data_IF_475353841238
#
_entry.id   IF_475353841238
#
_cell.length_a   1.000
_cell.length_b   1.000
_cell.length_c   1.000
_cell.angle_alpha   90.00
_cell.angle_beta   90.00
_cell.angle_gamma   90.00
#
_symmetry.space_group_name_H-M   'P 1'
#
loop_
_entity.id
_entity.type
_entity.pdbx_description
1 polymer ?
#
# COMPACT_ATOMS: atom_id res chain seq x y z
N UNK A 1 11.43 2.69 13.63
CA UNK A 1 10.53 2.24 13.02
C UNK A 1 10.24 2.80 11.40
N UNK A 2 9.83 1.50 11.19
CA UNK A 2 9.52 2.35 9.55
C UNK A 2 8.64 3.11 9.17
N UNK A 3 8.70 3.40 7.73
CA UNK A 3 7.69 4.53 7.17
C UNK A 3 6.54 3.55 6.77
N UNK A 4 6.57 2.04 6.64
CA UNK A 4 5.05 1.02 6.93
C UNK A 4 4.62 0.46 7.77
N UNK A 5 6.13 0.31 9.09
CA UNK A 5 5.70 -0.17 10.29
C UNK A 5 4.68 0.99 10.96
N UNK A 6 4.95 2.53 10.71
CA UNK A 6 3.30 3.36 11.24
C UNK A 6 2.70 3.15 10.68
N UNK A 7 2.38 2.77 9.32
CA UNK A 7 1.61 3.26 8.65
C UNK A 7 0.33 1.99 8.69
N UNK A 8 1.06 0.73 9.01
CA UNK A 8 0.31 -0.76 9.91
C UNK A 8 -0.65 -0.02 11.02
N UNK A 9 0.58 0.65 11.89
CA UNK A 9 -0.34 1.19 13.03
C UNK A 9 -1.61 1.92 12.92
N UNK A 10 -1.12 3.00 12.26
CA UNK A 10 -2.42 3.97 11.61
C UNK A 10 -3.60 3.32 11.30
N UNK A 11 -3.23 1.92 10.24
CA UNK A 11 -3.98 0.92 9.61
C UNK A 11 -5.35 0.52 10.41
N UNK A 12 -4.69 -0.26 11.83
CA UNK A 12 -5.32 -0.79 12.84
C UNK A 12 -6.32 -0.01 13.70
N UNK A 13 -5.72 0.85 13.85
CA UNK A 13 -6.24 2.26 14.53
C UNK A 13 -7.54 2.48 13.76
N UNK A 14 -7.67 2.72 12.76
CA UNK A 14 -9.08 3.56 11.96
C UNK A 14 -8.88 2.82 10.59
N UNK A 15 -9.27 1.30 10.56
CA UNK A 15 -9.30 0.34 9.37
C UNK A 15 -10.58 1.26 8.27
N UNK A 16 -11.87 1.71 9.06
CA UNK A 16 -12.59 2.29 8.46
C UNK A 16 -12.78 3.84 7.72
N UNK A 17 -11.61 4.57 8.42
CA UNK A 17 -11.05 6.35 8.20
C UNK A 17 -10.86 5.80 6.40
N UNK A 18 -11.06 7.59 5.78
CA UNK A 18 -10.50 7.09 4.23
C UNK A 18 -9.06 7.53 4.17
N UNK A 19 -8.44 6.41 3.89
CA UNK A 19 -6.78 7.15 3.63
C UNK A 19 -6.58 7.75 2.53
N UNK A 20 -7.61 7.29 1.21
CA UNK A 20 -6.87 7.63 -0.13
C UNK A 20 -8.23 8.51 -0.86
N UNK A 21 -7.89 9.55 -1.48
CA UNK A 21 -9.24 10.13 -1.76
C UNK A 21 -8.83 10.22 -3.97
N UNK A 22 -8.90 9.70 -4.76
CA UNK A 22 -8.78 9.98 -6.54
C UNK A 22 -10.20 10.41 -6.90
N UNK A 23 -10.24 11.49 -7.79
CA UNK A 23 -11.28 11.77 -8.00
C UNK A 23 -12.96 11.32 -7.29
N UNK A 24 -13.21 10.55 -7.75
CA UNK A 24 -14.79 10.19 -7.56
C UNK A 24 -14.57 8.91 -6.16
N UNK A 25 -13.34 8.44 -6.54
CA UNK A 25 -13.03 6.92 -5.99
C UNK A 25 -12.19 7.26 -3.87
N UNK A 26 -12.87 6.57 -3.29
CA UNK A 26 -12.17 6.59 -2.07
C UNK A 26 -11.51 5.02 -1.61
N UNK A 27 -10.02 5.05 -0.98
CA UNK A 27 -10.16 3.61 -0.14
C UNK A 27 -9.58 3.59 1.54
N UNK A 28 -10.45 2.92 1.92
CA UNK A 28 -10.04 3.07 3.85
C UNK A 28 -9.20 2.65 3.57
N UNK A 29 -7.86 2.80 5.26
CA UNK A 29 -6.69 2.56 5.57
C UNK A 29 -6.91 0.68 5.71
N UNK A 30 -7.57 0.16 5.62
CA UNK A 30 -8.11 -1.08 5.99
C UNK A 30 -8.03 -1.71 4.45
N UNK A 31 -8.65 -1.00 3.52
CA UNK A 31 -8.67 -1.54 2.37
C UNK A 31 -7.06 -1.58 1.14
N UNK A 32 -6.13 -0.26 1.83
CA UNK A 32 -5.37 -0.02 1.36
C UNK A 32 -4.27 -1.00 1.84
N UNK A 33 -4.05 -1.24 3.18
CA UNK A 33 -3.57 -2.19 4.33
C UNK A 33 -3.59 -3.88 3.11
N UNK A 34 -5.00 -4.47 3.32
CA UNK A 34 -5.08 -5.78 2.48
C UNK A 34 -4.18 -5.59 1.03
N UNK A 35 -4.48 -4.15 -0.18
CA UNK A 35 -3.62 -4.78 -0.99
C UNK A 35 -2.28 -4.15 -1.54
N UNK A 36 -2.04 -3.04 -0.23
CA UNK A 36 -0.36 -3.47 -0.08
C UNK A 36 0.38 -4.51 0.36
N UNK A 37 -0.10 -5.36 1.43
CA UNK A 37 -0.15 -6.54 1.83
C UNK A 37 -0.17 -7.64 0.81
N UNK A 38 -1.31 -7.94 -0.16
CA UNK A 38 -1.38 -8.44 -0.88
C UNK A 38 -0.22 -8.48 -2.64
N UNK A 39 0.17 -7.06 -2.51
CA UNK A 39 1.19 -7.16 -3.88
C UNK A 39 2.51 -7.06 -3.54
N UNK A 40 2.59 -7.19 -1.83
CA UNK A 40 4.19 -7.55 -0.69
C UNK A 40 4.47 -8.95 -1.06
N UNK A 41 3.08 -9.88 -0.94
CA UNK A 41 3.79 -11.20 -0.79
C UNK A 41 3.75 -11.93 -2.38
N UNK A 42 3.21 -11.24 -3.28
CA UNK A 42 3.36 -11.48 -4.59
C UNK A 42 4.70 -11.00 -4.77
N UNK A 43 5.33 -9.91 -4.50
CA UNK A 43 6.22 -9.40 -5.14
C UNK A 43 7.83 -9.85 -4.12
N UNK A 44 7.47 -10.28 -3.09
CA UNK A 44 8.01 -11.63 -2.41
C UNK A 44 8.06 -12.91 -2.90
N UNK A 45 7.30 -13.40 -3.22
CA UNK A 45 7.43 -14.86 -4.42
C UNK A 45 8.26 -14.77 -5.72
N UNK A 46 8.25 -13.80 -6.04
CA UNK A 46 8.98 -12.97 -7.33
C UNK A 46 10.26 -13.32 -6.76
N UNK A 47 10.74 -13.08 -5.83
CA UNK A 47 11.96 -13.23 -4.94
C UNK A 47 12.30 -11.52 -4.69
N UNK A 48 11.70 -11.18 -4.81
CA UNK A 48 12.02 -9.19 -4.14
C UNK A 48 12.31 -9.59 -2.94
N UNK A 49 13.21 -9.06 -2.18
CA UNK A 49 13.55 -8.34 -0.77
C UNK A 49 14.22 -7.27 -0.52
N UNK A 50 14.84 -6.76 0.70
CA UNK A 50 15.61 -6.11 1.32
C UNK A 50 16.44 -5.40 0.21
N UNK A 51 16.37 -4.31 0.23
CA UNK A 51 17.47 -3.52 -0.75
C UNK A 51 17.57 -4.27 -2.58
N UNK A 52 16.23 -4.47 -2.48
CA UNK A 52 16.34 -4.90 -3.92
C UNK A 52 15.05 -3.65 -4.55
N UNK A 53 15.67 -2.77 -5.82
CA UNK A 53 14.77 -2.34 -6.38
C UNK A 53 13.98 -2.72 -7.49
N UNK A 54 12.31 -2.14 -7.22
CA UNK A 54 11.42 -2.42 -8.23
C UNK A 54 10.58 -0.89 -8.48
N UNK A 55 10.69 -1.47 -9.84
CA UNK A 55 10.38 -0.23 -10.74
C UNK A 55 8.58 -0.37 -10.68
N UNK A 56 7.87 0.72 -10.76
CA UNK A 56 6.79 1.12 -10.94
C UNK A 56 6.50 2.23 -11.90
N UNK A 57 5.53 1.36 -12.92
CA UNK A 57 5.03 1.81 -14.09
C UNK A 57 3.46 1.87 -14.17
N UNK A 58 3.05 2.96 -13.33
CA UNK A 58 1.46 2.93 -13.37
C UNK A 58 0.98 4.37 -13.67
N UNK A 59 -0.30 4.48 -14.04
CA UNK A 59 -1.07 5.84 -14.24
C UNK A 59 -1.21 6.51 -12.52
N UNK A 60 -1.72 7.77 -12.42
CA UNK A 60 -2.15 8.28 -11.59
C UNK A 60 -3.57 8.02 -10.99
N UNK A 61 -3.30 7.40 -9.77
CA UNK A 61 -4.56 6.40 -9.20
C UNK A 61 -4.53 6.51 -7.69
N UNK A 62 -5.73 5.51 -7.33
CA UNK A 62 -5.32 4.57 -5.78
C UNK A 62 -4.38 3.84 -5.96
N UNK A 63 -4.20 2.66 -7.35
CA UNK A 63 -2.82 2.16 -7.10
C UNK A 63 -1.58 2.45 -7.15
N UNK A 64 -1.27 3.58 -7.69
CA UNK A 64 -0.42 4.35 -7.47
C UNK A 64 0.54 4.12 -6.23
N UNK A 65 -0.29 4.60 -5.01
CA UNK A 65 0.12 4.22 -3.47
C UNK A 65 0.50 3.14 -3.37
N UNK A 66 -0.39 2.04 -3.69
CA UNK A 66 -0.59 0.81 -2.96
C UNK A 66 0.59 0.27 -3.22
N UNK A 67 1.32 0.53 -4.37
CA UNK A 67 2.34 0.35 -5.06
C UNK A 67 4.00 0.92 -4.46
N UNK A 68 3.76 2.21 -3.62
CA UNK A 68 4.61 2.80 -2.63
C UNK A 68 4.75 2.45 -1.78
N UNK A 69 3.74 1.53 -0.92
CA UNK A 69 3.39 1.26 0.18
C UNK A 69 4.23 -0.35 0.78
#
# INVERSE_FOLDING_TARGET
ATMHSLFMAQAARTPDATAIVFENQSMSYGELDRRTNQLAHELQRLGIGPEKPVGLFIERGLDMIVGLL
#
